data_IF_858293799339
#
_entry.id   IF_858293799339
#
_cell.length_a   1.000
_cell.length_b   1.000
_cell.length_c   1.000
_cell.angle_alpha   90.00
_cell.angle_beta   90.00
_cell.angle_gamma   90.00
#
_symmetry.space_group_name_H-M   'P 1'
#
loop_
_entity.id
_entity.type
_entity.pdbx_description
1 polymer ?
#
# COMPACT_ATOMS: atom_id res chain seq x y z
N UNK A 1 -35.36 20.80 22.10
CA UNK A 1 -33.94 21.25 21.67
C UNK A 1 -32.98 19.54 20.84
N UNK A 2 -32.55 19.84 19.55
CA UNK A 2 -32.79 18.48 19.08
C UNK A 2 -31.04 18.66 19.52
N UNK A 3 -30.19 17.22 20.06
CA UNK A 3 -28.58 17.24 19.98
C UNK A 3 -28.70 15.81 19.12
N UNK A 4 -27.35 16.23 18.06
CA UNK A 4 -27.23 15.28 17.29
C UNK A 4 -26.13 14.18 17.82
N UNK A 5 -26.25 12.98 18.30
CA UNK A 5 -24.83 12.36 18.71
C UNK A 5 -24.20 11.57 17.63
N UNK A 6 -23.01 11.84 17.34
CA UNK A 6 -22.52 10.73 16.53
C UNK A 6 -21.68 9.76 17.10
N UNK A 7 -22.36 8.17 16.59
CA UNK A 7 -21.85 6.99 17.26
C UNK A 7 -21.05 6.32 15.94
N UNK A 8 -19.71 6.71 16.34
CA UNK A 8 -18.74 5.78 15.37
C UNK A 8 -18.97 4.49 15.42
N UNK A 9 -18.84 3.14 13.86
CA UNK A 9 -19.14 2.48 13.87
C UNK A 9 -17.99 1.37 14.88
N UNK A 10 -17.14 2.27 14.72
CA UNK A 10 -15.80 1.28 15.42
C UNK A 10 -14.77 2.18 16.82
N UNK A 11 -15.15 1.97 18.14
CA UNK A 11 -14.48 2.64 19.06
C UNK A 11 -13.35 3.04 18.62
N UNK A 12 -12.47 4.35 19.07
CA UNK A 12 -12.23 5.17 18.61
C UNK A 12 -10.50 4.37 19.58
N UNK A 13 -9.82 4.18 18.94
CA UNK A 13 -8.41 3.48 19.35
C UNK A 13 -7.15 4.51 19.39
N UNK A 14 -6.76 4.24 20.81
CA UNK A 14 -5.59 5.21 20.91
C UNK A 14 -4.21 5.33 19.90
N UNK A 15 -3.64 6.84 19.95
CA UNK A 15 -2.92 7.18 18.35
C UNK A 15 -1.66 5.98 18.60
N UNK A 16 -1.00 5.72 19.92
CA UNK A 16 -0.10 4.36 20.34
C UNK A 16 -0.55 2.96 20.01
N UNK A 17 -2.15 3.09 19.84
CA UNK A 17 -2.09 1.62 20.09
C UNK A 17 -2.91 0.97 18.35
N UNK A 18 -2.94 2.05 17.61
CA UNK A 18 -2.95 2.05 15.76
C UNK A 18 -2.19 0.99 15.67
N UNK A 19 -3.37 0.12 14.90
CA UNK A 19 -2.53 -1.41 14.45
C UNK A 19 -2.16 -0.61 12.91
N UNK A 20 -0.77 -1.60 12.80
CA UNK A 20 0.19 -1.08 11.63
C UNK A 20 -0.38 -2.68 10.71
N UNK A 21 -1.19 -2.61 9.62
CA UNK A 21 -1.16 -3.35 8.37
C UNK A 21 0.17 -3.81 7.56
N UNK A 22 0.07 -4.99 7.48
CA UNK A 22 1.33 -5.49 6.34
C UNK A 22 1.13 -4.66 4.95
N UNK A 23 1.78 -5.10 3.93
CA UNK A 23 1.49 -4.40 2.66
C UNK A 23 2.77 -4.62 1.98
N UNK A 24 2.11 -5.58 0.48
CA UNK A 24 3.13 -5.70 -0.60
C UNK A 24 3.76 -4.28 -0.92
N UNK A 25 4.84 -4.47 -0.80
CA UNK A 25 5.27 -3.50 -1.98
C UNK A 25 6.61 -3.79 -2.57
N UNK A 26 6.80 -2.92 -3.95
CA UNK A 26 7.82 -3.10 -4.87
C UNK A 26 9.09 -1.85 -4.84
N UNK A 27 10.25 -2.28 -5.05
CA UNK A 27 11.07 -0.73 -5.69
C UNK A 27 10.75 -0.43 -7.58
N UNK A 28 10.75 0.57 -7.53
CA UNK A 28 10.27 1.04 -9.10
C UNK A 28 11.14 1.80 -9.73
N UNK A 29 11.25 2.12 -10.66
CA UNK A 29 12.01 3.35 -11.17
C UNK A 29 11.27 4.46 -11.53
N UNK A 30 11.43 5.09 -10.96
CA UNK A 30 10.79 7.24 -10.86
C UNK A 30 9.97 7.14 -12.36
N UNK A 31 10.28 6.63 -13.73
CA UNK A 31 9.92 6.94 -14.86
C UNK A 31 8.39 6.28 -15.06
N UNK A 32 8.11 4.71 -14.22
CA UNK A 32 7.19 4.41 -14.11
C UNK A 32 5.81 4.88 -13.29
N UNK A 33 6.34 5.43 -12.12
CA UNK A 33 5.75 6.02 -10.77
C UNK A 33 4.41 6.35 -11.15
N UNK A 34 4.15 7.09 -12.18
CA UNK A 34 3.13 7.66 -12.56
C UNK A 34 1.58 6.72 -12.65
N UNK A 35 2.48 5.77 -13.84
CA UNK A 35 1.80 5.00 -14.66
C UNK A 35 1.28 3.99 -13.36
N UNK A 36 2.23 3.39 -12.63
CA UNK A 36 1.92 2.51 -11.52
C UNK A 36 0.81 2.86 -11.00
N UNK A 37 1.29 4.09 -10.64
CA UNK A 37 0.01 4.70 -9.52
C UNK A 37 -1.35 4.58 -9.51
N UNK A 38 -1.26 5.14 -10.73
CA UNK A 38 -2.77 5.26 -12.29
C UNK A 38 -3.30 3.86 -12.31
N UNK A 39 -2.98 3.02 -12.70
CA UNK A 39 -3.00 1.45 -12.60
C UNK A 39 -3.77 0.73 -11.20
N UNK A 40 -2.88 0.90 -10.43
CA UNK A 40 -3.21 0.64 -9.04
C UNK A 40 -4.10 0.53 -8.42
N UNK A 41 -4.51 2.14 -8.47
CA UNK A 41 -5.34 3.15 -7.96
C UNK A 41 -6.63 2.41 -8.69
N UNK A 42 -6.81 1.74 -9.46
CA UNK A 42 -7.53 1.06 -10.72
C UNK A 42 -8.44 -0.44 -10.03
N UNK A 43 -7.23 -1.34 -10.33
CA UNK A 43 -7.37 -2.24 -9.93
C UNK A 43 -7.33 -2.60 -8.57
N UNK A 44 -6.32 -2.09 -7.60
CA UNK A 44 -6.24 -2.66 -5.87
C UNK A 44 -6.38 -1.10 -5.14
N UNK A 45 -7.35 -0.58 -5.36
CA UNK A 45 -7.34 0.77 -4.45
C UNK A 45 -7.31 0.37 -3.02
N UNK A 46 -6.79 1.17 -2.36
CA UNK A 46 -6.23 1.36 -1.33
C UNK A 46 -7.09 1.74 0.17
N UNK A 47 -8.62 1.44 -0.19
CA UNK A 47 -10.02 2.11 0.22
C UNK A 47 -9.51 2.09 1.92
N UNK A 48 -9.36 1.19 2.59
CA UNK A 48 -9.14 0.96 4.38
C UNK A 48 -7.17 1.83 4.99
N UNK A 49 -6.77 2.28 3.93
CA UNK A 49 -5.27 2.82 4.06
C UNK A 49 -5.48 3.62 3.15
N UNK A 50 -6.53 4.91 2.65
CA UNK A 50 -6.44 6.13 1.91
C UNK A 50 -5.51 6.93 2.29
N UNK A 51 -5.54 7.06 3.61
CA UNK A 51 -4.26 7.92 4.43
C UNK A 51 -3.37 8.04 4.25
N UNK A 52 -2.36 6.70 3.61
CA UNK A 52 -0.98 6.68 3.47
C UNK A 52 -0.83 6.88 1.78
N UNK A 53 0.34 7.75 1.91
CA UNK A 53 1.08 7.63 0.46
C UNK A 53 1.65 6.43 -0.15
N UNK A 54 0.53 6.08 -1.44
CA UNK A 54 1.05 4.51 -2.16
C UNK A 54 2.67 4.58 -2.29
N UNK A 55 3.32 5.62 -2.87
CA UNK A 55 4.87 5.87 -3.16
C UNK A 55 5.44 6.36 -1.78
N UNK A 56 6.19 5.43 -1.79
CA UNK A 56 7.17 6.33 -0.62
C UNK A 56 8.91 6.28 -1.36
N UNK A 57 9.50 7.32 -0.43
CA UNK A 57 10.72 7.79 -1.33
C UNK A 57 12.10 7.80 -0.01
N UNK A 58 13.25 6.55 0.14
CA UNK A 58 14.30 6.20 0.65
C UNK A 58 15.21 6.98 0.19
N UNK A 59 16.22 7.75 1.18
CA UNK A 59 17.40 8.03 0.74
C UNK A 59 17.96 7.16 1.07
N UNK A 60 19.21 6.82 0.15
CA UNK A 60 20.31 5.52 0.19
C UNK A 60 21.49 6.54 0.37
N UNK A 61 22.69 5.47 1.01
CA UNK A 61 23.99 6.18 1.32
C UNK A 61 24.31 6.92 0.10
N UNK A 62 24.93 7.99 -0.45
CA UNK A 62 25.50 8.05 -1.40
C UNK A 62 24.99 9.24 -2.20
N UNK A 63 23.77 9.42 -1.12
CA UNK A 63 22.93 10.47 -1.62
C UNK A 63 21.76 10.15 -2.98
N UNK A 64 21.93 9.06 -3.23
CA UNK A 64 21.00 7.95 -4.13
C UNK A 64 19.27 7.98 -3.51
N UNK A 65 18.30 8.28 -4.55
CA UNK A 65 17.15 8.09 -3.85
C UNK A 65 16.36 6.62 -4.59
N UNK A 66 15.85 6.08 -4.16
CA UNK A 66 15.01 4.81 -4.00
C UNK A 66 13.71 5.51 -4.40
N UNK A 67 12.28 4.63 -5.01
CA UNK A 67 11.48 5.18 -5.10
C UNK A 67 10.43 3.28 -4.92
N UNK A 68 9.79 3.43 -3.80
CA UNK A 68 8.85 1.83 -3.47
C UNK A 68 7.35 2.58 -3.75
N UNK A 69 6.95 1.08 -4.53
CA UNK A 69 5.18 1.40 -4.27
C UNK A 69 4.63 0.23 -3.14
N UNK A 70 3.42 0.54 -2.80
CA UNK A 70 2.53 -0.37 -2.28
C UNK A 70 1.87 -0.65 -3.37
N UNK A 71 2.09 -2.15 -3.67
CA UNK A 71 1.00 -2.68 -4.60
C UNK A 71 -0.48 -3.03 -3.69
N UNK A 72 -0.19 -4.06 -2.95
CA UNK A 72 -1.69 -3.94 -2.39
C UNK A 72 -1.51 -4.26 -0.60
N UNK A 73 -2.48 -4.51 -0.06
CA UNK A 73 -2.54 -5.16 1.44
C UNK A 73 -1.75 -6.39 0.84
N UNK A 74 -1.05 -7.42 2.28
CA UNK A 74 -0.94 -8.49 2.51
C UNK A 74 -1.67 -9.16 2.93
N UNK A 75 -1.61 -10.23 2.76
CA UNK A 75 -3.11 -11.25 3.03
C UNK A 75 -2.42 -11.65 4.69
N UNK A 76 -3.28 -11.76 5.48
CA UNK A 76 -2.90 -12.50 6.92
C UNK A 76 -2.09 -13.92 6.88
N UNK A 77 -2.22 -14.75 6.24
CA UNK A 77 -2.05 -15.79 5.59
C UNK A 77 -0.69 -15.73 5.49
N UNK A 78 0.81 -16.06 6.04
CA UNK A 78 2.19 -15.99 5.47
C UNK A 78 2.35 -16.65 4.12
N UNK A 79 1.40 -17.17 3.59
CA UNK A 79 1.19 -17.33 2.16
C UNK A 79 1.29 -16.50 1.14
N UNK A 80 2.51 -15.53 1.04
CA UNK A 80 2.65 -14.17 0.91
C UNK A 80 2.87 -14.20 -1.04
N UNK A 81 2.53 -15.15 -1.80
CA UNK A 81 2.67 -15.23 -3.06
C UNK A 81 1.63 -15.33 -3.60
N UNK A 82 1.18 -16.05 -3.04
CA UNK A 82 -0.22 -16.84 -4.03
C UNK A 82 -1.56 -16.10 -3.40
N UNK A 83 -1.32 -15.01 -3.08
CA UNK A 83 -2.90 -14.19 -3.19
C UNK A 83 -2.47 -12.81 -3.54
N UNK A 84 -1.82 -12.57 -4.36
CA UNK A 84 -1.55 -11.49 -5.36
C UNK A 84 -3.47 -11.20 -5.98
N UNK A 85 -3.77 -10.36 -6.16
CA UNK A 85 -4.97 -9.99 -6.94
C UNK A 85 -4.32 -10.13 -8.67
N UNK A 86 -5.43 -10.96 -9.32
CA UNK A 86 -4.73 -11.36 -10.72
C UNK A 86 -4.06 -10.42 -11.79
N UNK A 87 -5.07 -9.09 -11.42
CA UNK A 87 -4.32 -7.89 -12.14
C UNK A 87 -3.25 -7.29 -11.81
N UNK A 88 -2.64 -7.48 -10.27
CA UNK A 88 -1.73 -7.08 -9.64
C UNK A 88 -0.28 -8.07 -9.97
N UNK A 89 -0.46 -8.91 -9.88
CA UNK A 89 0.30 -10.32 -10.46
C UNK A 89 0.92 -9.92 -12.00
N UNK A 90 -0.37 -9.65 -12.73
CA UNK A 90 0.28 -9.24 -14.22
C UNK A 90 0.84 -7.60 -14.35
N UNK A 91 0.40 -6.95 -13.47
CA UNK A 91 1.39 -5.66 -13.39
C UNK A 91 2.56 -5.76 -12.92
N UNK A 92 2.40 -6.48 -11.69
CA UNK A 92 3.90 -7.12 -11.21
C UNK A 92 5.08 -7.52 -12.62
N UNK A 93 4.34 -8.84 -12.85
CA UNK A 93 5.55 -9.18 -14.44
C UNK A 93 5.54 -8.32 -15.22
N UNK A 94 4.41 -7.46 -15.55
CA UNK A 94 5.15 -6.51 -17.03
C UNK A 94 5.75 -5.15 -16.83
N UNK A 95 6.18 -5.44 -15.33
CA UNK A 95 7.45 -4.20 -14.77
C UNK A 95 8.65 -4.85 -14.23
N UNK A 96 8.35 -6.22 -14.28
CA UNK A 96 9.61 -7.07 -13.35
C UNK A 96 9.66 -6.45 -11.70
N UNK A 97 8.37 -6.44 -11.28
CA UNK A 97 8.56 -5.92 -10.46
C UNK A 97 8.98 -7.25 -8.83
N UNK A 98 9.71 -6.74 -8.01
CA UNK A 98 9.96 -7.68 -7.10
C UNK A 98 8.94 -7.57 -5.83
N UNK A 99 8.20 -8.08 -5.34
CA UNK A 99 7.39 -8.07 -4.34
C UNK A 99 7.80 -8.26 -3.18
N UNK A 100 7.81 -7.70 -1.67
CA UNK A 100 8.12 -7.58 -0.45
C UNK A 100 7.26 -6.88 0.42
N UNK A 101 7.35 -7.21 1.47
CA UNK A 101 6.45 -6.97 2.80
C UNK A 101 6.75 -6.10 3.29
N UNK A 102 6.03 -5.63 4.05
CA UNK A 102 6.52 -3.66 4.51
C UNK A 102 5.58 -3.68 5.43
N UNK A 103 5.66 -2.97 7.12
CA UNK A 103 4.62 -1.96 7.27
C UNK A 103 4.85 -0.93 6.34
#
# INVERSE_FOLDING_TARGET
MWKIIHIPDKLPIPPNQQPTVNVLASVIDPKHANTLIRRLNQIAPLKNVCHVKRIRKKHLEGGKTQLSVILCLASEDNSLLNSLPQDVQELSDSYQLSPFVTK
#
